data_IF_059984434130
#
_entry.id   IF_059984434130
#
_cell.length_a   1.000
_cell.length_b   1.000
_cell.length_c   1.000
_cell.angle_alpha   90.00
_cell.angle_beta   90.00
_cell.angle_gamma   90.00
#
_symmetry.space_group_name_H-M   'P 1'
#
loop_
_entity.id
_entity.type
_entity.pdbx_description
1 polymer ?
#
# COMPACT_ATOMS: atom_id res chain seq x y z
N UNK A 1 -11.17 -6.08 -2.22
CA UNK A 1 -9.29 -5.80 -2.48
C UNK A 1 -8.86 -6.75 -2.08
N UNK A 2 -8.02 -6.48 -2.74
CA UNK A 2 -7.18 -8.16 -2.45
C UNK A 2 -5.33 -7.69 -2.13
N UNK A 3 -4.27 -8.70 -1.65
CA UNK A 3 -3.16 -8.07 -1.83
C UNK A 3 -2.56 -8.20 -3.24
N UNK A 4 -3.02 -8.96 -3.99
CA UNK A 4 -2.42 -8.69 -5.39
C UNK A 4 -2.94 -7.41 -6.28
N UNK A 5 -3.71 -6.71 -5.69
CA UNK A 5 -3.98 -5.89 -6.23
C UNK A 5 -3.11 -4.43 -5.76
N UNK A 6 -2.96 -4.40 -4.60
CA UNK A 6 -2.18 -3.57 -3.67
C UNK A 6 -0.77 -3.43 -4.31
N UNK A 7 0.01 -5.11 -4.61
CA UNK A 7 1.16 -5.99 -5.20
C UNK A 7 1.34 -4.84 -6.14
N UNK A 8 0.15 -4.93 -7.09
CA UNK A 8 0.11 -4.40 -8.70
C UNK A 8 -0.44 -3.24 -8.59
N UNK A 9 -0.39 -1.87 -7.94
CA UNK A 9 -0.28 -0.54 -7.61
C UNK A 9 1.26 -0.41 -7.35
N UNK A 10 1.74 -0.90 -6.35
CA UNK A 10 3.46 -0.55 -5.81
C UNK A 10 3.87 -1.25 -6.99
N UNK A 11 3.85 -2.07 -7.73
CA UNK A 11 4.94 -2.17 -8.68
C UNK A 11 4.49 -1.06 -9.95
N UNK A 12 3.63 -1.04 -10.36
CA UNK A 12 3.20 -0.36 -11.40
C UNK A 12 3.49 1.35 -11.07
N UNK A 13 3.58 1.55 -9.81
CA UNK A 13 4.21 3.13 -9.58
C UNK A 13 5.56 2.91 -8.55
N UNK A 14 6.05 2.11 -9.12
CA UNK A 14 7.72 1.92 -8.34
C UNK A 14 7.99 2.60 -7.20
N UNK A 15 6.61 2.38 -6.14
CA UNK A 15 6.65 2.85 -4.67
C UNK A 15 8.02 2.32 -3.70
N UNK A 16 8.15 1.26 -4.36
CA UNK A 16 9.23 0.37 -3.50
C UNK A 16 10.32 0.13 -4.27
N UNK A 17 11.28 -0.09 -4.27
CA UNK A 17 12.57 -0.49 -4.98
C UNK A 17 13.11 -2.33 -3.83
N UNK A 18 12.37 -3.23 -5.01
CA UNK A 18 12.89 -4.86 -4.68
C UNK A 18 12.86 -5.15 -6.25
N UNK A 19 14.31 -5.91 -5.58
CA UNK A 19 14.48 -7.30 -6.78
C UNK A 19 14.32 -8.05 -7.05
N UNK A 20 13.20 -8.58 -5.86
CA UNK A 20 12.68 -9.88 -5.52
C UNK A 20 11.42 -9.19 -5.71
N UNK A 21 9.90 -10.26 -6.30
CA UNK A 21 8.51 -10.31 -6.27
C UNK A 21 8.28 -9.69 -4.58
N UNK A 22 7.29 -8.98 -4.88
CA UNK A 22 6.36 -8.64 -3.53
C UNK A 22 5.57 -9.86 -3.68
N UNK A 23 5.44 -10.25 -2.15
CA UNK A 23 4.35 -11.44 -1.35
C UNK A 23 3.64 -10.22 -0.90
N UNK A 24 2.23 -10.79 -0.50
CA UNK A 24 1.20 -10.35 0.34
C UNK A 24 1.48 -10.19 1.50
N UNK A 25 2.47 -10.71 2.56
CA UNK A 25 2.78 -9.99 3.77
C UNK A 25 4.63 -10.02 3.61
N UNK A 26 5.35 -9.46 2.74
CA UNK A 26 6.38 -8.28 2.66
C UNK A 26 6.07 -7.22 3.55
N UNK A 27 7.27 -7.08 4.24
CA UNK A 27 7.28 -5.52 4.99
C UNK A 27 7.30 -4.36 4.09
N UNK A 28 6.77 -4.27 3.80
CA UNK A 28 6.90 -2.95 2.94
C UNK A 28 8.14 -1.78 3.71
N UNK A 29 7.87 -1.39 4.76
CA UNK A 29 8.83 -0.52 5.52
C UNK A 29 10.48 -0.95 5.29
N UNK A 30 10.86 -2.60 5.58
CA UNK A 30 11.85 -3.15 5.09
C UNK A 30 12.48 -3.22 3.50
N UNK A 31 11.39 -2.89 2.72
CA UNK A 31 11.78 -2.82 1.35
C UNK A 31 11.50 -1.35 1.41
N UNK A 32 11.95 -0.47 1.95
CA UNK A 32 12.35 0.98 1.73
C UNK A 32 10.93 1.68 1.14
N UNK A 33 9.76 1.05 2.14
CA UNK A 33 8.22 2.19 2.56
C UNK A 33 8.86 3.25 3.12
N UNK A 34 9.16 4.73 2.49
CA UNK A 34 9.74 5.91 3.61
C UNK A 34 7.82 6.38 3.80
N UNK A 35 7.99 7.87 3.85
CA UNK A 35 7.24 8.73 4.47
C UNK A 35 6.41 9.21 3.01
N UNK A 36 7.46 9.47 2.16
CA UNK A 36 6.72 9.99 0.65
C UNK A 36 6.50 8.50 -0.44
N UNK A 37 6.78 7.52 -0.13
CA UNK A 37 6.87 6.83 -1.04
C UNK A 37 5.50 6.34 -0.16
N UNK A 38 5.13 6.01 1.40
CA UNK A 38 3.78 6.21 1.47
C UNK A 38 2.84 7.25 1.10
N UNK A 39 3.01 8.25 0.85
CA UNK A 39 1.97 9.60 0.41
C UNK A 39 1.92 9.35 -0.97
N UNK A 40 2.72 8.69 -1.91
CA UNK A 40 2.83 8.64 -3.27
C UNK A 40 1.90 7.48 -3.26
N UNK A 41 1.75 5.91 -2.53
CA UNK A 41 0.93 4.89 -2.54
C UNK A 41 -0.36 5.70 -2.16
N UNK A 42 -0.67 6.09 -1.25
CA UNK A 42 -2.14 6.64 -1.00
C UNK A 42 -2.80 7.55 -1.95
N UNK A 43 -2.03 8.36 -2.63
CA UNK A 43 -2.42 9.42 -4.02
C UNK A 43 -3.05 8.49 -4.71
N UNK A 44 -2.02 6.75 -5.06
CA UNK A 44 -2.28 5.94 -6.33
C UNK A 44 -3.68 5.16 -5.86
N UNK A 45 -3.43 4.75 -4.45
CA UNK A 45 -5.19 4.23 -4.25
C UNK A 45 -6.16 5.06 -4.61
N UNK A 46 -6.30 6.07 -3.93
CA UNK A 46 -7.18 7.21 -4.14
C UNK A 46 -8.09 7.35 -5.50
N UNK A 47 -6.50 7.59 -6.31
CA UNK A 47 -6.80 7.51 -7.97
C UNK A 47 -7.83 6.28 -8.08
N UNK A 48 -7.02 5.24 -7.86
CA UNK A 48 -6.99 3.50 -8.28
C UNK A 48 -8.61 3.24 -8.12
N UNK A 49 -8.60 4.02 -7.03
CA UNK A 49 -10.40 3.06 -6.32
C UNK A 49 -11.32 3.93 -6.02
N UNK A 50 -10.96 5.53 -6.55
CA UNK A 50 -12.13 6.52 -5.75
C UNK A 50 -12.39 6.54 -4.71
N UNK A 51 -11.64 6.30 -3.70
CA UNK A 51 -11.80 6.54 -2.53
C UNK A 51 -10.99 7.11 -1.81
N UNK A 52 -11.07 8.06 -0.80
CA UNK A 52 -10.72 9.20 0.09
C UNK A 52 -10.48 8.60 1.33
N UNK A 53 -8.60 8.74 1.65
CA UNK A 53 -8.09 7.62 2.38
C UNK A 53 -7.64 9.02 4.00
N UNK A 54 -8.69 8.68 4.83
CA UNK A 54 -8.35 9.65 6.14
C UNK A 54 -6.74 10.02 6.54
N UNK A 55 -6.03 10.31 6.26
CA UNK A 55 -4.35 10.26 6.72
C UNK A 55 -4.40 10.46 8.33
N UNK A 56 -5.43 11.00 9.37
CA UNK A 56 -5.33 10.77 10.46
C UNK A 56 -5.79 9.30 11.14
N UNK A 57 -6.00 8.05 10.07
CA UNK A 57 -6.47 6.97 10.55
C UNK A 57 -5.15 6.11 10.00
N UNK A 58 -4.43 6.63 9.22
CA UNK A 58 -2.95 5.94 9.05
C UNK A 58 -2.31 5.83 10.01
N UNK A 59 -2.38 4.43 9.97
CA UNK A 59 -1.26 3.75 11.36
C UNK A 59 -0.16 3.09 10.42
N UNK A 60 1.25 2.82 10.75
CA UNK A 60 1.96 1.76 10.66
C UNK A 60 1.82 0.29 10.42
N UNK A 61 1.17 0.22 11.62
CA UNK A 61 0.22 -1.59 11.32
C UNK A 61 -0.57 -1.62 9.85
N UNK A 62 -0.79 -0.93 9.54
CA UNK A 62 -2.02 -0.88 8.62
C UNK A 62 -1.23 -0.91 6.64
N UNK A 63 -0.40 -0.52 7.11
CA UNK A 63 0.78 0.20 5.58
C UNK A 63 2.13 -0.66 5.90
N UNK A 64 2.17 -2.11 6.77
CA UNK A 64 3.02 -2.49 6.96
C UNK A 64 3.72 -3.67 5.98
N UNK A 65 2.53 -4.34 5.05
CA UNK A 65 2.21 -5.36 3.99
C UNK A 65 0.85 -5.02 3.17
N UNK A 66 1.22 -5.88 1.83
CA UNK A 66 0.57 -5.51 0.77
C UNK A 66 -1.47 -6.24 1.75
N UNK A 67 -0.98 -7.05 2.38
CA UNK A 67 -2.18 -7.53 2.99
C UNK A 67 -3.07 -6.89 4.27
N UNK A 68 -1.68 -6.22 5.26
CA UNK A 68 -2.58 -5.40 5.60
C UNK A 68 -3.24 -3.84 4.90
N UNK A 69 -2.74 -3.81 4.30
CA UNK A 69 -3.35 -2.25 3.52
C UNK A 69 -4.47 -3.08 2.60
N UNK A 70 -4.78 -3.98 2.22
CA UNK A 70 -5.72 -4.89 1.45
C UNK A 70 -6.78 -5.01 2.36
N UNK A 71 -6.74 -5.54 3.60
CA UNK A 71 -7.73 -5.48 4.55
C UNK A 71 -7.82 -4.22 5.36
N UNK A 72 -7.46 -3.11 5.41
CA UNK A 72 -7.53 -1.98 6.00
C UNK A 72 -8.24 -1.27 5.25
N UNK A 73 -8.21 -0.90 3.53
CA UNK A 73 -8.98 -0.18 2.72
C UNK A 73 -10.36 -0.92 2.57
N UNK A 74 -10.53 -2.36 2.59
CA UNK A 74 -11.19 -3.26 3.03
C UNK A 74 -12.60 -2.96 3.55
N UNK A 75 -12.28 -1.92 4.61
CA UNK A 75 -13.46 -1.89 5.74
C UNK A 75 -13.61 -0.16 5.66
N UNK A 76 -13.02 0.29 4.45
CA UNK A 76 -13.34 1.68 4.22
C UNK A 76 -14.13 1.35 3.26
N UNK A 77 -14.87 1.17 2.45
CA UNK A 77 -15.74 0.96 1.52
C UNK A 77 -16.87 -0.10 1.85
#
# INVERSE_FOLDING_TARGET
>A
MTADHIIEILNTHHVVETEEALQADSDLFALGLDSLALMQLLLQIERSLGLSVPVAEIRREHFQTPASIAAWLGHLG
#
